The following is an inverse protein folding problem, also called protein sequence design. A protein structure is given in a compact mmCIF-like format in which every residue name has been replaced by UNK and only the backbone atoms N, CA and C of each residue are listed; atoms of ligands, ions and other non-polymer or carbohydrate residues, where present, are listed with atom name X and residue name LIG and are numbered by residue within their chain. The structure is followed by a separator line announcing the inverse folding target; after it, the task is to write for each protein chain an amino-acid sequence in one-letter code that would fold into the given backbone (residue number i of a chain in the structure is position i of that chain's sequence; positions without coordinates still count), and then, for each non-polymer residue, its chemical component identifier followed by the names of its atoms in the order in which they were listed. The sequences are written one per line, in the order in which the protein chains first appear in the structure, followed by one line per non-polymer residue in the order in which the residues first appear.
data_IF_002763341808
#
_entry.id   IF_002763341808
#
_cell.length_a   1.000
_cell.length_b   1.000
_cell.length_c   1.000
_cell.angle_alpha   90.00
_cell.angle_beta   90.00
_cell.angle_gamma   90.00
#
_symmetry.space_group_name_H-M   'P 1'
#
loop_
_entity.id
_entity.type
_entity.pdbx_description
1 polymer ?
#
# COMPACT_ATOMS: atom_id res chain seq x y z
N UNK A 1 5.96 -32.25 18.04
CA UNK A 1 4.69 -31.44 18.00
C UNK A 1 3.71 -32.19 17.53
N UNK A 2 3.03 -31.79 18.33
CA UNK A 2 1.42 -32.70 17.68
C UNK A 2 1.37 -31.82 16.73
N UNK A 3 0.66 -32.29 15.15
CA UNK A 3 0.68 -31.38 14.02
C UNK A 3 -0.98 -31.01 14.48
N UNK A 4 -0.54 -29.59 14.18
CA UNK A 4 -2.20 -28.70 14.17
C UNK A 4 -3.08 -29.13 13.39
N UNK A 5 -4.35 -28.65 13.92
CA UNK A 5 -5.36 -29.25 13.04
C UNK A 5 -5.75 -28.71 11.74
N UNK A 6 -6.12 -28.89 11.33
CA UNK A 6 -5.90 -28.08 9.28
C UNK A 6 -6.71 -26.94 9.55
N UNK A 7 -8.02 -26.90 10.75
CA UNK A 7 -8.79 -25.54 10.47
C UNK A 7 -7.78 -24.21 10.79
N UNK A 8 -6.54 -24.70 11.98
CA UNK A 8 -5.96 -23.49 12.74
C UNK A 8 -4.71 -23.08 11.45
N UNK A 9 -4.29 -24.08 10.61
CA UNK A 9 -2.88 -23.92 9.32
C UNK A 9 -3.83 -23.40 8.92
N UNK A 10 -5.16 -23.45 8.34
CA UNK A 10 -5.40 -22.02 7.00
C UNK A 10 -5.35 -20.84 7.46
N UNK A 11 -5.50 -20.80 8.90
CA UNK A 11 -5.59 -19.05 9.41
C UNK A 11 -4.23 -18.75 10.34
N UNK A 12 -3.02 -19.51 10.06
CA UNK A 12 -1.81 -18.89 10.46
C UNK A 12 -1.49 -17.99 9.26
N UNK A 13 -0.49 -16.75 10.09
CA UNK A 13 -0.30 -15.10 9.48
C UNK A 13 1.23 -15.75 9.71
N UNK A 14 1.88 -15.21 9.08
CA UNK A 14 3.44 -14.70 9.65
C UNK A 14 2.88 -13.76 10.68
N UNK A 15 3.92 -13.56 11.67
CA UNK A 15 3.95 -12.72 12.56
C UNK A 15 4.34 -11.10 12.43
N UNK A 16 3.94 -10.02 12.19
CA UNK A 16 4.33 -9.05 11.77
C UNK A 16 4.89 -8.30 12.61
N UNK A 17 5.65 -8.51 13.80
CA UNK A 17 6.94 -7.98 14.38
C UNK A 17 8.31 -8.94 13.84
N UNK A 18 7.82 -10.14 13.32
CA UNK A 18 9.33 -11.10 12.76
C UNK A 18 9.05 -10.51 10.75
N UNK A 19 8.00 -10.23 10.82
CA UNK A 19 8.54 -9.32 9.33
C UNK A 19 8.84 -8.09 9.70
N UNK A 20 8.42 -7.36 10.57
CA UNK A 20 8.93 -5.80 10.74
C UNK A 20 10.30 -6.26 10.72
N UNK A 21 11.12 -7.00 11.16
CA UNK A 21 12.55 -7.20 11.74
C UNK A 21 13.01 -7.19 10.37
N UNK A 22 12.55 -8.17 9.54
CA UNK A 22 13.52 -8.27 8.28
C UNK A 22 13.43 -7.77 7.46
N UNK A 23 12.20 -6.54 7.42
CA UNK A 23 11.73 -5.26 6.80
C UNK A 23 13.42 -4.12 7.31
N UNK A 24 13.14 -4.06 8.16
CA UNK A 24 14.13 -3.18 9.19
C UNK A 24 16.12 -3.86 8.60
N UNK A 25 16.11 -5.16 8.75
CA UNK A 25 17.29 -5.48 8.11
C UNK A 25 17.63 -5.21 6.37
N UNK A 26 16.64 -5.91 5.90
CA UNK A 26 16.36 -5.40 4.75
C UNK A 26 16.75 -3.58 4.16
N UNK A 27 16.15 -2.81 4.51
CA UNK A 27 16.42 -1.69 4.22
C UNK A 27 17.95 -1.36 4.26
N UNK A 28 18.80 -1.79 4.50
CA UNK A 28 20.40 -1.49 4.35
C UNK A 28 21.00 -2.45 4.24
N UNK A 29 20.44 -3.79 4.57
CA UNK A 29 21.49 -5.03 3.99
C UNK A 29 20.94 -5.92 2.98
N UNK A 30 20.08 -5.37 1.72
CA UNK A 30 20.00 -5.54 1.05
C UNK A 30 21.37 -5.62 -0.25
N UNK A 31 21.78 -4.38 0.05
CA UNK A 31 23.14 -3.57 -0.94
C UNK A 31 24.21 -4.73 -0.69
N UNK A 32 24.51 -4.92 -1.93
CA UNK A 32 25.96 -6.27 -1.67
C UNK A 32 27.01 -5.92 -2.08
N UNK A 33 27.51 -4.34 -2.54
CA UNK A 33 28.49 -3.81 -2.90
C UNK A 33 28.95 -2.58 -1.81
N UNK A 34 30.49 -3.18 -0.98
CA UNK A 34 30.76 -3.01 0.16
C UNK A 34 30.58 -1.47 0.16
N UNK A 35 30.88 -0.47 -0.78
CA UNK A 35 31.22 1.14 -1.14
C UNK A 35 30.45 1.52 -0.89
N UNK A 36 29.21 1.25 -1.76
CA UNK A 36 27.74 1.59 -1.71
C UNK A 36 27.14 1.39 -0.25
N UNK A 37 27.23 0.47 0.19
CA UNK A 37 26.68 -0.26 1.72
C UNK A 37 27.83 1.04 2.98
N UNK A 38 28.78 1.22 2.82
CA UNK A 38 29.54 2.03 3.73
C UNK A 38 29.04 3.23 3.45
N UNK A 39 28.59 4.17 2.19
CA UNK A 39 28.44 5.19 1.87
C UNK A 39 27.12 5.57 2.10
N UNK A 40 26.09 4.16 2.24
CA UNK A 40 24.46 5.17 2.57
C UNK A 40 24.22 5.17 1.47
N UNK A 41 24.87 5.00 -0.04
CA UNK A 41 23.99 5.09 -1.03
C UNK A 41 22.65 5.00 -1.56
N UNK A 42 22.23 3.56 -1.03
CA UNK A 42 21.03 3.14 -2.14
C UNK A 42 20.44 2.12 -0.37
N UNK A 43 20.37 3.23 0.25
CA UNK A 43 19.24 3.03 2.10
C UNK A 43 17.75 2.64 1.12
N UNK A 44 17.36 1.95 2.19
CA UNK A 44 15.81 2.03 1.85
C UNK A 44 15.19 2.77 2.45
N UNK A 45 13.86 2.78 2.79
CA UNK A 45 13.08 3.09 4.15
C UNK A 45 11.75 2.70 3.56
N UNK A 46 10.76 2.76 4.84
CA UNK A 46 9.52 2.79 5.06
C UNK A 46 8.81 3.87 4.57
N UNK A 47 8.03 3.79 3.26
CA UNK A 47 7.36 5.26 2.94
C UNK A 47 6.40 5.42 3.99
N UNK A 48 6.25 6.80 3.60
CA UNK A 48 4.96 7.30 5.01
C UNK A 48 3.52 7.57 3.98
N UNK A 49 2.52 7.56 4.68
CA UNK A 49 1.27 8.02 4.34
C UNK A 49 0.73 9.02 5.52
N UNK A 50 -0.48 9.83 5.02
CA UNK A 50 -1.46 10.21 6.03
C UNK A 50 -2.31 8.99 5.92
N UNK A 51 -2.79 8.58 7.45
CA UNK A 51 -3.60 8.03 8.04
C UNK A 51 -4.37 8.68 9.23
N UNK A 52 -5.37 8.69 9.53
CA UNK A 52 -6.20 9.86 10.46
C UNK A 52 -6.17 11.04 10.73
N UNK A 53 -5.79 11.47 9.15
CA UNK A 53 -4.96 13.19 9.48
C UNK A 53 -3.44 13.31 9.72
N UNK A 54 -2.93 12.11 10.57
CA UNK A 54 -1.87 12.32 10.67
C UNK A 54 -0.45 11.60 9.68
N UNK A 55 0.83 12.16 9.68
CA UNK A 55 1.81 11.16 8.65
C UNK A 55 2.32 9.82 10.07
N UNK A 56 2.31 8.82 9.25
CA UNK A 56 2.53 8.02 10.18
C UNK A 56 3.05 7.39 8.62
N UNK A 57 4.31 5.78 9.33
CA UNK A 57 5.03 4.61 8.24
C UNK A 57 4.18 4.12 7.41
N UNK A 58 3.70 3.69 6.37
CA UNK A 58 2.96 2.76 5.90
C UNK A 58 3.07 1.54 6.51
N UNK A 59 2.25 0.71 7.75
CA UNK A 59 2.21 -0.14 7.77
C UNK A 59 2.26 -2.02 6.87
N UNK A 60 2.64 -2.93 7.42
CA UNK A 60 2.09 -4.22 6.72
C UNK A 60 1.02 -4.18 6.80
N UNK A 61 0.30 -4.77 5.72
CA UNK A 61 -1.08 -5.01 5.13
C UNK A 61 -0.92 -6.10 3.99
N UNK A 62 -2.29 -7.08 4.57
CA UNK A 62 -2.29 -8.60 3.99
C UNK A 62 -3.16 -8.05 2.43
N UNK A 63 -2.76 -8.69 1.41
CA UNK A 63 -3.84 -8.78 -0.18
C UNK A 63 -3.58 -10.07 -0.25
N UNK A 64 -4.53 -10.45 -0.74
CA UNK A 64 -4.65 -11.63 -1.98
C UNK A 64 -4.05 -11.39 -3.62
N UNK A 65 -3.66 -12.02 -3.40
CA UNK A 65 -2.62 -12.10 -5.08
C UNK A 65 -2.39 -13.02 -5.50
N UNK A 66 -1.75 -13.01 -6.99
CA UNK A 66 -0.37 -13.90 -7.60
C UNK A 66 0.85 -13.34 -8.02
N UNK A 67 1.52 -13.69 -7.49
CA UNK A 67 2.91 -13.49 -7.09
C UNK A 67 3.59 -13.58 -8.33
N UNK A 68 3.26 -14.44 -9.32
CA UNK A 68 3.41 -15.02 -10.79
C UNK A 68 2.31 -15.17 -11.63
N UNK A 69 2.51 -14.99 -12.57
CA UNK A 69 1.50 -14.77 -14.06
C UNK A 69 0.32 -16.55 -14.38
N UNK A 70 1.54 -17.15 -13.49
CA UNK A 70 0.75 -18.66 -13.78
C UNK A 70 0.83 -19.45 -12.12
N UNK A 71 0.77 -18.60 -10.37
CA UNK A 71 0.68 -19.00 -9.88
C UNK A 71 -1.03 -18.46 -9.45
N UNK A 72 -1.30 -19.67 -8.40
CA UNK A 72 -2.61 -19.26 -7.60
C UNK A 72 -2.74 -18.57 -6.60
N UNK A 73 -3.86 -17.44 -6.48
CA UNK A 73 -3.97 -16.33 -5.60
C UNK A 73 -3.40 -17.03 -4.32
N UNK A 74 -2.43 -16.06 -3.22
CA UNK A 74 -1.94 -16.41 -2.40
C UNK A 74 -2.42 -15.26 -1.26
N UNK A 75 -2.28 -15.71 0.06
CA UNK A 75 -2.74 -14.46 0.77
C UNK A 75 -0.84 -14.09 1.26
N UNK A 76 -0.98 -13.07 1.41
CA UNK A 76 0.00 -11.90 1.40
C UNK A 76 0.27 -11.24 2.42
N UNK A 77 1.40 -11.25 3.30
CA UNK A 77 1.78 -9.98 4.28
C UNK A 77 2.97 -9.02 2.91
N UNK A 78 2.69 -7.74 2.90
CA UNK A 78 3.13 -6.70 1.79
C UNK A 78 3.73 -5.59 2.79
N UNK A 79 5.14 -5.62 2.57
CA UNK A 79 5.58 -3.75 2.74
C UNK A 79 6.15 -3.52 1.84
N UNK A 80 5.67 -2.26 1.53
CA UNK A 80 6.35 -1.29 0.64
C UNK A 80 7.54 -0.47 0.89
N UNK A 81 8.37 -0.30 -0.25
CA UNK A 81 9.76 0.30 0.46
C UNK A 81 10.00 1.07 -0.71
N UNK A 82 11.09 2.67 -0.15
CA UNK A 82 11.51 3.66 -1.60
C UNK A 82 12.64 3.55 -1.06
N UNK A 83 13.32 3.94 -1.51
CA UNK A 83 15.10 4.78 -1.38
C UNK A 83 14.65 5.81 -0.07
N UNK A 84 15.69 6.26 0.87
CA UNK A 84 15.60 7.11 1.55
C UNK A 84 15.77 8.25 0.63
N UNK A 85 16.39 9.06 -0.36
CA UNK A 85 16.47 10.05 -1.46
C UNK A 85 15.06 10.62 -1.78
N UNK A 86 14.53 9.28 -2.34
CA UNK A 86 13.63 9.28 -3.32
C UNK A 86 12.13 8.53 -2.49
N UNK A 87 11.05 9.65 -2.79
CA UNK A 87 9.86 8.97 -2.82
C UNK A 87 8.99 7.97 -3.28
N UNK A 88 9.82 7.38 -5.08
CA UNK A 88 9.36 6.60 -5.66
C UNK A 88 9.37 4.98 -5.60
N UNK A 89 8.43 4.10 -5.53
CA UNK A 89 8.63 3.01 -5.24
C UNK A 89 9.85 2.36 -5.63
N UNK A 90 10.47 1.48 -4.94
CA UNK A 90 11.52 0.48 -5.42
C UNK A 90 11.62 -0.85 -4.99
N UNK A 91 10.88 -0.79 -4.16
CA UNK A 91 10.77 -2.46 -3.77
C UNK A 91 9.60 -2.95 -3.03
N UNK A 92 9.21 -4.34 -2.87
CA UNK A 92 8.08 -5.12 -1.90
C UNK A 92 8.96 -6.00 -1.43
N UNK A 93 8.69 -6.18 0.05
CA UNK A 93 8.87 -7.57 1.44
C UNK A 93 7.77 -7.86 0.85
N UNK A 94 7.40 -9.15 1.00
CA UNK A 94 6.57 -9.76 0.96
C UNK A 94 6.43 -11.50 1.67
N UNK A 95 5.93 -11.51 2.81
CA UNK A 95 5.84 -12.66 3.18
C UNK A 95 4.20 -13.95 2.55
N UNK A 96 4.57 -15.04 2.52
CA UNK A 96 3.66 -15.73 2.15
C UNK A 96 2.92 -16.53 3.29
N UNK A 97 1.57 -16.62 3.28
CA UNK A 97 0.95 -16.99 4.30
C UNK A 97 0.29 -18.52 4.33
N UNK A 98 0.47 -19.09 2.76
CA UNK A 98 -0.46 -20.29 2.44
C UNK A 98 0.24 -21.38 2.36
N UNK A 99 -0.33 -22.19 2.57
CA UNK A 99 0.27 -24.03 2.61
C UNK A 99 1.58 -23.85 2.73
N UNK A 100 2.26 -24.65 1.82
CA UNK A 100 3.74 -25.03 1.84
C UNK A 100 4.51 -24.05 2.28
N UNK A 101 4.56 -23.03 1.70
CA UNK A 101 5.51 -21.63 1.36
C UNK A 101 5.38 -20.90 2.92
N UNK A 102 4.39 -21.04 3.42
CA UNK A 102 4.30 -20.00 4.78
C UNK A 102 5.48 -20.29 5.58
N UNK A 103 5.37 -18.47 6.07
CA UNK A 103 6.91 -17.79 5.95
C UNK A 103 7.87 -17.65 4.98
N UNK A 104 7.63 -17.82 3.61
CA UNK A 104 8.60 -17.32 2.77
C UNK A 104 8.34 -16.17 2.77
N UNK A 105 9.98 -15.28 2.40
CA UNK A 105 10.00 -13.79 2.03
C UNK A 105 10.13 -13.65 0.54
N UNK A 106 9.66 -13.38 0.20
CA UNK A 106 10.04 -12.56 -1.43
C UNK A 106 10.30 -10.98 -1.32
N UNK A 107 11.10 -10.68 -2.47
CA UNK A 107 11.79 -9.71 -2.76
C UNK A 107 10.94 -9.47 -4.14
N UNK A 108 10.25 -8.03 -4.17
CA UNK A 108 9.85 -8.09 -5.30
C UNK A 108 10.82 -6.55 -5.67
N UNK A 109 11.65 -6.57 -6.40
CA UNK A 109 12.34 -5.07 -6.76
C UNK A 109 11.49 -4.69 -8.37
N UNK A 110 11.43 -3.62 -8.40
CA UNK A 110 10.62 -2.52 -9.21
C UNK A 110 11.67 -2.52 -10.75
N UNK A 111 11.08 -2.62 -11.93
CA UNK A 111 12.64 -1.59 -12.70
C UNK A 111 12.85 -0.32 -12.37
N UNK A 112 14.25 -0.34 -12.23
CA UNK A 112 14.99 1.34 -12.27
C UNK A 112 14.65 2.18 -13.78
N UNK A 113 14.17 1.84 -14.77
CA UNK A 113 13.95 2.28 -15.97
C UNK A 113 12.39 2.87 -15.70
N UNK A 114 11.86 2.20 -14.83
CA UNK A 114 10.06 2.86 -14.74
C UNK A 114 9.98 3.92 -13.48
N UNK A 115 9.75 5.03 -13.68
CA UNK A 115 9.18 6.04 -12.55
C UNK A 115 7.54 4.93 -12.39
N UNK A 116 7.67 4.69 -11.27
CA UNK A 116 6.67 4.29 -10.17
C UNK A 116 6.18 4.86 -8.72
N UNK A 117 5.54 5.84 -8.60
CA UNK A 117 5.59 6.58 -7.57
C UNK A 117 4.98 5.55 -6.14
N UNK A 118 5.87 6.46 -5.45
CA UNK A 118 5.23 5.36 -3.77
C UNK A 118 3.85 6.38 -3.26
N UNK A 119 3.66 6.11 -1.99
CA UNK A 119 2.39 6.38 -1.09
C UNK A 119 2.54 7.46 -1.29
N UNK A 120 3.48 8.42 -0.55
CA UNK A 120 3.66 9.82 -0.59
C UNK A 120 3.41 10.78 -1.73
N UNK A 121 3.54 10.24 -3.31
CA UNK A 121 3.21 10.52 -4.14
C UNK A 121 2.17 10.56 -4.76
N UNK A 122 1.76 9.34 -4.72
CA UNK A 122 0.04 9.12 -4.72
C UNK A 122 -1.18 10.18 -3.93
N UNK A 123 -0.24 10.32 -2.31
CA UNK A 123 -1.30 10.85 -1.90
C UNK A 123 -1.35 11.90 -1.73
N UNK A 124 -0.36 12.79 -2.61
CA UNK A 124 -0.18 14.56 -2.98
C UNK A 124 -1.10 14.35 -4.03
N UNK A 125 -0.72 13.44 -4.98
CA UNK A 125 -1.74 13.75 -6.39
C UNK A 125 -3.37 13.76 -6.25
N UNK A 126 -3.58 12.20 -5.38
CA UNK A 126 -5.02 13.02 -4.56
C UNK A 126 -5.52 13.87 -4.30
N UNK A 127 -4.64 14.32 -3.11
CA UNK A 127 -4.83 15.87 -2.75
C UNK A 127 -4.95 16.82 -3.74
N UNK A 128 -4.20 16.99 -4.61
CA UNK A 128 -4.00 18.09 -6.05
C UNK A 128 -4.95 18.07 -6.60
N UNK A 129 -6.23 16.77 -6.64
CA UNK A 129 -7.04 16.37 -7.44
C UNK A 129 -8.57 17.29 -7.19
N UNK A 130 -8.46 18.25 -8.49
CA UNK A 130 -9.88 18.93 -8.03
C UNK A 130 -11.09 18.98 -7.50
N UNK A 131 -11.26 17.88 -8.14
CA UNK A 131 -12.65 16.63 -7.60
C UNK A 131 -12.38 16.09 -6.16
N UNK A 132 -11.54 15.85 -5.30
CA UNK A 132 -10.66 15.17 -4.59
C UNK A 132 -10.72 16.27 -3.06
N UNK A 133 -10.07 17.60 -3.89
CA UNK A 133 -9.94 18.18 -3.11
C UNK A 133 -11.11 19.24 -2.39
N UNK A 134 -12.13 19.30 -3.83
CA UNK A 134 -13.38 20.24 -3.74
C UNK A 134 -14.01 19.60 -2.30
N UNK A 135 -14.15 18.48 -2.56
CA UNK A 135 -14.97 17.02 -1.70
C UNK A 135 -14.52 16.51 -0.10
N UNK A 136 -13.25 17.17 0.20
CA UNK A 136 -12.13 16.91 1.23
C UNK A 136 -12.82 18.42 1.80
N UNK A 137 -12.50 19.75 1.15
CA UNK A 137 -13.05 20.83 1.69
C UNK A 137 -14.59 20.98 1.95
N UNK A 138 -15.16 20.35 1.13
CA UNK A 138 -16.54 20.45 1.81
C UNK A 138 -17.20 19.73 3.16
N UNK A 139 -16.09 18.28 3.54
CA UNK A 139 -16.33 17.85 4.46
C UNK A 139 -15.78 18.25 5.62
N UNK A 140 -14.82 18.72 5.43
CA UNK A 140 -13.42 19.49 7.05
C UNK A 140 -14.47 21.13 7.70
N UNK A 141 -15.84 20.53 7.74
CA UNK A 141 -16.74 21.07 8.83
C UNK A 141 -16.70 21.16 9.94
N UNK A 142 -17.05 22.39 10.65
CA UNK A 142 -16.71 22.15 12.58
C UNK A 142 -17.13 21.04 13.09
N UNK A 143 -18.28 20.32 12.41
CA UNK A 143 -18.87 19.27 13.25
C UNK A 143 -18.25 17.67 12.63
N UNK A 144 -17.77 17.60 11.69
CA UNK A 144 -17.08 16.70 10.78
C UNK A 144 -15.82 16.53 10.75
N UNK A 145 -14.94 15.17 11.07
CA UNK A 145 -13.88 14.91 11.04
C UNK A 145 -13.35 14.06 9.57
N UNK A 146 -12.60 14.47 8.91
CA UNK A 146 -12.39 13.77 7.39
C UNK A 146 -11.29 12.69 8.03
N UNK A 147 -11.62 11.47 8.03
CA UNK A 147 -10.19 10.21 8.06
C UNK A 147 -9.90 9.62 6.95
N UNK A 148 -8.25 9.94 6.56
CA UNK A 148 -7.88 9.33 5.15
C UNK A 148 -7.55 7.52 6.17
N UNK A 149 -7.88 7.01 5.39
CA UNK A 149 -7.22 5.44 5.88
C UNK A 149 -6.20 4.99 4.95
N UNK A 150 -5.60 3.26 5.12
CA UNK A 150 -4.22 3.48 4.69
C UNK A 150 -4.42 3.40 3.18
N UNK A 151 -3.28 4.03 2.71
CA UNK A 151 -3.17 3.79 1.35
C UNK A 151 -2.43 2.66 0.92
N UNK A 152 -3.11 1.57 0.18
CA UNK A 152 -3.39 0.33 -0.67
C UNK A 152 -2.41 0.36 -1.83
N UNK A 153 -1.46 -0.35 -2.12
CA UNK A 153 -0.98 -0.31 -3.57
C UNK A 153 -1.30 -2.23 -3.79
N UNK A 154 -2.05 -2.14 -4.57
CA UNK A 154 -2.40 -3.32 -5.56
C UNK A 154 -2.04 -3.50 -6.46
N UNK A 155 -1.22 -4.52 -6.40
CA UNK A 155 -0.83 -5.32 -8.34
C UNK A 155 -2.37 -5.84 -8.97
N UNK A 156 -2.19 -5.12 -10.10
CA UNK A 156 -3.50 -5.51 -11.08
C UNK A 156 -2.70 -5.32 -12.47
N UNK A 157 -2.78 -6.43 -13.15
CA UNK A 157 -2.34 -7.34 -14.30
C UNK A 157 -0.67 -6.46 -14.65
N UNK A 158 0.02 -5.66 -15.20
CA UNK A 158 1.22 -5.48 -15.63
C UNK A 158 1.43 -4.23 -14.66
N UNK A 159 0.26 -3.61 -14.02
CA UNK A 159 0.67 -2.02 -13.04
C UNK A 159 0.21 -2.23 -11.82
N UNK A 160 0.13 -1.00 -11.19
CA UNK A 160 -0.04 -0.80 -9.67
C UNK A 160 -1.72 -0.07 -9.43
N UNK A 161 -1.78 -0.22 -8.89
CA UNK A 161 -3.37 0.37 -8.49
C UNK A 161 -3.20 0.66 -6.93
N UNK A 162 -3.28 2.25 -6.98
CA UNK A 162 -3.64 2.60 -5.62
C UNK A 162 -4.82 2.82 -4.92
N UNK A 163 -5.43 2.37 -3.62
CA UNK A 163 -7.01 2.68 -2.83
C UNK A 163 -6.63 2.88 -1.77
N UNK A 164 -7.41 4.51 -1.47
CA UNK A 164 -7.35 4.68 -0.36
C UNK A 164 -8.72 5.02 0.11
N UNK A 165 -9.21 4.28 1.51
CA UNK A 165 -11.13 4.48 1.89
C UNK A 165 -10.54 6.52 2.59
N UNK A 166 -12.05 6.86 2.70
CA UNK A 166 -11.98 7.85 3.32
C UNK A 166 -13.04 7.50 3.91
N UNK A 167 -13.00 7.96 5.50
CA UNK A 167 -14.17 7.91 6.23
C UNK A 167 -15.11 9.19 6.97
N UNK A 168 -15.63 9.47 7.51
CA UNK A 168 -16.13 10.55 7.47
C UNK A 168 -16.80 10.04 9.65
N UNK A 169 -16.34 11.23 10.10
CA UNK A 169 -16.86 10.90 11.45
C UNK A 169 -17.35 11.99 12.09
N UNK A 170 -18.65 11.82 12.81
CA UNK A 170 -18.93 13.45 13.74
C UNK A 170 -18.19 13.69 14.65
N UNK A 171 -17.78 14.62 15.74
CA UNK A 171 -16.44 15.21 16.12
C UNK A 171 -16.71 14.52 17.80
N UNK A 172 -17.93 14.94 18.32
CA UNK A 172 -18.62 14.38 19.45
C UNK A 172 -19.42 12.85 19.72
N UNK A 173 -19.82 12.36 18.85
CA UNK A 173 -19.89 10.76 19.47
C UNK A 173 -20.06 9.82 18.01
N UNK A 174 -19.33 9.56 16.88
CA UNK A 174 -19.31 8.91 15.81
C UNK A 174 -18.09 7.51 15.63
N UNK A 175 -19.01 6.47 15.60
CA UNK A 175 -18.08 5.58 14.33
C UNK A 175 -18.10 6.07 13.35
N UNK A 176 -16.37 6.15 12.81
CA UNK A 176 -16.14 6.59 11.39
C UNK A 176 -17.46 5.67 10.14
N UNK A 177 -17.79 6.69 9.83
CA UNK A 177 -18.30 5.65 8.46
C UNK A 177 -17.70 5.88 6.72
N UNK A 178 -17.78 4.46 6.11
CA UNK A 178 -17.00 4.69 4.80
C UNK A 178 -17.54 5.91 3.66
N UNK A 179 -17.46 6.78 3.48
CA UNK A 179 -17.71 7.89 2.60
C UNK A 179 -17.14 7.96 0.81
N UNK A 180 -16.31 8.04 1.06
CA UNK A 180 -15.55 7.55 -0.29
C UNK A 180 -14.57 6.41 -0.49
N UNK A 181 -14.43 5.99 -1.67
CA UNK A 181 -13.11 4.95 -1.97
C UNK A 181 -12.00 6.19 -3.12
N UNK A 182 -10.90 6.21 -2.77
CA UNK A 182 -10.15 6.77 -3.99
C UNK A 182 -9.60 5.70 -4.98
N UNK A 183 -9.04 6.27 -6.26
CA UNK A 183 -8.43 4.85 -7.03
C UNK A 183 -7.30 6.14 -7.80
N UNK A 184 -6.18 4.90 -7.95
CA UNK A 184 -5.55 5.85 -8.75
C UNK A 184 -4.28 5.02 -9.21
N UNK A 185 -3.89 5.31 -10.64
CA UNK A 185 -3.29 4.47 -11.06
C UNK A 185 -1.53 5.09 -11.50
N UNK A 186 -1.63 6.38 -10.44
CA UNK A 186 -0.51 6.57 -10.26
C UNK A 186 -0.21 7.70 -11.23
N UNK A 187 -1.48 8.10 -12.01
CA UNK A 187 -1.26 9.21 -12.56
C UNK A 187 -2.84 10.32 -12.53
N UNK A 188 -3.70 9.08 -12.95
CA UNK A 188 -4.80 9.49 -12.60
C UNK A 188 -5.68 9.42 -11.25
N UNK A 189 -6.26 10.02 -10.86
CA UNK A 189 -7.18 10.04 -9.59
C UNK A 189 -8.64 10.04 -10.28
N UNK A 190 -9.83 8.95 -9.54
CA UNK A 190 -11.27 9.28 -9.06
C UNK A 190 -11.58 8.11 -8.04
N UNK A 191 -12.71 9.39 -7.75
CA UNK A 191 -13.32 9.10 -6.56
C UNK A 191 -14.80 9.05 -6.79
N UNK A 192 -15.16 7.71 -5.80
CA UNK A 192 -16.38 7.36 -5.59
C UNK A 192 -16.84 6.86 -4.38
N UNK A 193 -18.41 6.70 -3.98
CA UNK A 193 -18.66 6.02 -2.74
C UNK A 193 -18.32 4.65 -2.47
N UNK A 194 -18.29 3.72 -3.85
CA UNK A 194 -17.78 2.25 -3.98
C UNK A 194 -16.79 2.19 -4.87
N UNK A 195 -16.19 0.84 -4.62
CA UNK A 195 -14.92 0.73 -5.62
C UNK A 195 -15.12 0.37 -6.65
N UNK A 196 -16.34 -0.12 -7.65
CA UNK A 196 -16.72 -0.23 -8.96
C UNK A 196 -16.80 0.89 -9.36
N UNK A 197 -17.35 1.47 -9.08
CA UNK A 197 -17.59 3.54 -9.40
C UNK A 197 -16.45 3.86 -9.61
N UNK A 198 -15.24 3.80 -8.45
CA UNK A 198 -14.48 4.74 -8.59
C UNK A 198 -13.31 3.91 -9.54
N UNK A 199 -13.52 2.46 -9.84
CA UNK A 199 -12.58 2.30 -10.73
C UNK A 199 -12.92 2.40 -12.52
N UNK A 200 -14.24 2.37 -12.45
CA UNK A 200 -15.06 2.83 -13.63
C UNK A 200 -14.86 3.98 -14.46
N UNK A 201 -15.12 5.57 -13.02
CA UNK A 201 -14.30 6.52 -13.12
C UNK A 201 -12.75 6.68 -13.70
N UNK A 202 -12.02 5.74 -13.23
CA UNK A 202 -10.44 5.70 -13.50
C UNK A 202 -10.41 5.36 -14.62
N UNK A 203 -10.83 4.22 -15.02
CA UNK A 203 -10.75 3.99 -16.84
C UNK A 203 -11.49 4.74 -17.99
N UNK A 204 -12.33 5.62 -17.63
CA UNK A 204 -13.04 6.97 -18.08
C UNK A 204 -12.07 7.94 -18.29
N UNK A 205 -11.08 8.05 -17.57
CA UNK A 205 -10.36 8.87 -17.36
C UNK A 205 -9.35 8.45 -18.20
N UNK A 206 -9.00 7.16 -18.46
CA UNK A 206 -7.74 6.92 -18.88
C UNK A 206 -7.97 6.98 -20.48
N UNK A 207 -6.47 7.58 -21.46
CA UNK A 207 -6.97 7.71 -22.73
C UNK A 207 -6.57 6.14 -23.56
N UNK A 208 -7.90 6.39 -24.66
CA UNK A 208 -7.81 5.40 -24.78
C UNK A 208 -6.79 4.32 -25.79
N UNK A 209 -6.52 3.12 -25.39
CA UNK A 209 -5.37 2.26 -25.83
C UNK A 209 -5.17 2.18 -27.57
#
# INVERSE_FOLDING_TARGET
MEAMPKPFLDHRRVPEDFFNAQVNQLKRYHVSNPRIFYNGDDVWQVPSEIYGGRKVDVAPYHITAQLQSNDNSEFLLLQPLTPLSRPNLTAWLVARNDGDHYGELKLIDFPKDKYIPGPEQVQALIHQDPDVSEQFGLWDQEDLELLQGNLLVLPVGSGLLYVEPVYLRTKKVGLPSLARIVVSDGRLVAMDRDLNLALDQLMKKAPPV
#
